data_IF_446724878379
#
_entry.id   IF_446724878379
#
_cell.length_a   1.000
_cell.length_b   1.000
_cell.length_c   1.000
_cell.angle_alpha   90.00
_cell.angle_beta   90.00
_cell.angle_gamma   90.00
#
_symmetry.space_group_name_H-M   'P 1'
#
loop_
_entity.id
_entity.type
_entity.pdbx_description
1 polymer ?
#
# COMPACT_ATOMS: atom_id res chain seq x y z
N UNK A 1 22.61 20.75 -54.13
CA UNK A 1 21.15 20.27 -53.92
C UNK A 1 20.98 20.61 -52.16
N UNK A 2 20.33 21.67 -52.00
CA UNK A 2 20.07 22.17 -50.23
C UNK A 2 18.65 22.28 -50.10
N UNK A 3 17.84 21.29 -49.70
CA UNK A 3 16.73 21.84 -49.36
C UNK A 3 16.48 22.65 -47.76
N UNK A 4 15.52 23.45 -47.69
CA UNK A 4 15.20 24.13 -46.34
C UNK A 4 14.50 23.25 -45.08
N UNK A 5 15.08 23.22 -43.93
CA UNK A 5 14.75 22.68 -42.83
C UNK A 5 13.05 23.35 -42.79
N UNK A 6 12.17 22.34 -42.69
CA UNK A 6 10.70 22.87 -42.21
C UNK A 6 10.87 22.87 -40.49
N UNK A 7 10.48 24.20 -40.09
CA UNK A 7 10.45 24.68 -38.73
C UNK A 7 9.19 23.67 -38.19
N UNK A 8 8.89 22.69 -37.35
CA UNK A 8 7.97 22.21 -36.77
C UNK A 8 7.59 22.83 -35.33
N UNK A 9 6.37 22.96 -34.54
CA UNK A 9 6.47 23.59 -33.64
C UNK A 9 6.63 22.88 -32.32
N UNK A 10 7.07 23.23 -31.19
CA UNK A 10 6.54 22.83 -29.85
C UNK A 10 5.82 21.86 -29.40
N UNK A 11 6.12 20.99 -28.96
CA UNK A 11 5.04 19.33 -29.00
C UNK A 11 5.37 19.58 -27.42
N UNK A 12 4.37 20.23 -26.48
CA UNK A 12 4.40 20.27 -25.28
C UNK A 12 4.19 18.79 -24.39
N UNK A 13 5.64 18.73 -24.52
CA UNK A 13 5.27 17.30 -23.62
C UNK A 13 4.51 17.52 -22.42
N UNK A 14 3.32 16.39 -21.80
CA UNK A 14 2.57 16.62 -20.96
C UNK A 14 3.35 16.50 -19.62
N UNK A 15 3.23 17.55 -18.65
CA UNK A 15 3.59 17.60 -17.52
C UNK A 15 3.77 16.87 -16.89
N UNK A 16 5.12 16.23 -16.25
CA UNK A 16 5.84 15.14 -15.57
C UNK A 16 5.42 15.77 -13.78
N UNK A 17 4.51 15.63 -13.26
CA UNK A 17 4.67 16.24 -12.08
C UNK A 17 6.00 15.80 -11.26
N UNK A 18 7.06 16.75 -11.62
CA UNK A 18 8.33 16.21 -10.78
C UNK A 18 8.29 16.86 -9.51
N UNK A 19 7.67 15.95 -8.35
CA UNK A 19 7.75 16.20 -7.28
C UNK A 19 9.50 15.32 -6.93
N UNK A 20 10.16 16.70 -7.31
CA UNK A 20 11.59 16.83 -6.61
C UNK A 20 10.99 17.58 -5.17
N UNK A 21 11.20 16.48 -4.26
CA UNK A 21 11.10 17.10 -3.01
C UNK A 21 12.00 18.22 -2.49
N UNK A 22 11.35 19.48 -2.19
CA UNK A 22 12.07 20.75 -2.29
C UNK A 22 12.75 20.33 -0.92
N UNK A 23 13.73 19.94 -0.83
CA UNK A 23 14.46 20.07 0.64
C UNK A 23 14.53 21.16 1.47
N UNK A 24 13.58 21.66 2.23
CA UNK A 24 13.93 22.83 3.09
C UNK A 24 15.15 22.24 4.38
N UNK A 25 16.17 22.56 3.91
CA UNK A 25 17.53 22.95 4.60
C UNK A 25 17.05 23.92 5.81
N UNK A 26 15.63 23.43 6.51
CA UNK A 26 15.71 23.90 7.46
C UNK A 26 16.87 23.48 9.14
N UNK A 27 18.17 24.55 8.91
CA UNK A 27 19.02 24.08 9.28
C UNK A 27 18.61 23.87 10.98
N UNK A 28 19.20 22.74 11.52
CA UNK A 28 18.52 21.55 12.31
C UNK A 28 19.66 22.36 13.73
N UNK A 29 20.19 23.26 13.54
CA UNK A 29 21.22 23.95 14.61
C UNK A 29 20.75 24.78 16.11
N UNK A 30 19.07 24.66 15.87
CA UNK A 30 18.61 25.44 16.74
C UNK A 30 17.22 24.96 17.15
N UNK A 31 17.15 23.67 17.44
CA UNK A 31 15.90 23.64 18.29
C UNK A 31 16.18 21.68 19.37
N UNK A 32 17.66 22.08 19.72
CA UNK A 32 17.78 20.76 20.74
C UNK A 32 17.62 21.05 22.04
N UNK A 33 15.58 20.68 22.24
CA UNK A 33 14.89 20.65 23.42
C UNK A 33 14.99 18.62 23.72
N UNK A 34 15.93 18.59 24.20
CA UNK A 34 16.02 17.58 25.42
C UNK A 34 15.06 15.95 25.03
N UNK A 35 15.81 15.44 24.12
CA UNK A 35 14.76 14.18 24.27
C UNK A 35 15.96 13.18 25.45
N UNK A 36 15.92 13.47 26.48
CA UNK A 36 16.19 13.21 27.92
C UNK A 36 15.44 12.09 27.93
N UNK A 37 15.67 10.98 27.54
CA UNK A 37 15.77 9.99 28.99
C UNK A 37 14.58 9.56 29.84
N UNK A 38 13.72 9.33 28.79
CA UNK A 38 12.71 8.13 29.17
C UNK A 38 12.95 6.36 28.81
N UNK A 39 14.06 6.36 28.94
CA UNK A 39 14.51 4.78 29.34
C UNK A 39 13.66 4.20 29.96
N UNK A 40 13.03 3.26 29.62
CA UNK A 40 11.77 2.23 30.38
C UNK A 40 13.01 1.35 30.21
N UNK A 41 13.09 0.53 31.53
CA UNK A 41 13.92 -0.47 32.10
C UNK A 41 12.53 -1.40 31.21
N UNK A 42 13.08 -2.35 30.64
CA UNK A 42 12.44 -3.35 30.16
C UNK A 42 12.98 -4.42 31.45
N UNK A 43 11.99 -4.92 32.75
CA UNK A 43 12.21 -6.15 33.74
C UNK A 43 12.26 -7.60 32.47
N UNK A 44 13.58 -7.93 32.27
CA UNK A 44 13.41 -9.23 31.90
C UNK A 44 12.30 -10.25 32.75
N UNK A 45 11.45 -10.61 32.17
CA UNK A 45 10.96 -12.11 32.98
C UNK A 45 11.71 -12.92 33.03
N UNK A 46 11.90 -13.73 33.90
CA UNK A 46 12.37 -15.09 34.23
C UNK A 46 11.67 -15.68 33.28
N UNK A 47 12.29 -16.82 32.24
CA UNK A 47 11.68 -17.66 31.78
C UNK A 47 11.00 -18.74 32.43
N UNK A 48 9.78 -18.54 32.52
CA UNK A 48 8.84 -19.62 33.38
C UNK A 48 9.03 -21.12 33.47
N UNK A 49 9.02 -21.75 34.45
CA UNK A 49 9.45 -23.18 34.20
C UNK A 49 9.09 -23.87 32.59
N UNK A 50 10.12 -23.68 31.70
CA UNK A 50 9.58 -24.43 30.71
C UNK A 50 8.11 -25.14 30.52
N UNK A 51 7.22 -25.05 29.92
CA UNK A 51 6.38 -25.94 29.54
C UNK A 51 7.05 -26.40 28.85
N UNK A 52 6.88 -28.22 29.20
CA UNK A 52 7.25 -28.86 27.53
C UNK A 52 6.63 -28.92 26.57
N UNK A 53 7.69 -28.29 25.29
CA UNK A 53 7.08 -28.23 23.90
C UNK A 53 5.79 -29.83 23.37
N UNK A 54 4.57 -28.85 23.91
CA UNK A 54 4.18 -30.57 22.92
C UNK A 54 4.31 -30.33 21.68
N UNK A 55 4.90 -31.78 21.16
CA UNK A 55 5.31 -32.11 19.89
C UNK A 55 4.41 -31.86 18.72
N UNK A 56 4.62 -30.50 17.78
CA UNK A 56 3.67 -30.11 16.93
C UNK A 56 2.74 -28.77 17.21
N UNK A 57 3.58 -28.28 18.56
CA UNK A 57 2.80 -26.75 18.24
C UNK A 57 3.50 -25.48 17.44
N UNK A 58 3.25 -24.99 16.56
CA UNK A 58 3.80 -24.35 15.42
C UNK A 58 3.68 -22.94 16.08
N UNK A 59 3.21 -22.78 17.30
CA UNK A 59 3.84 -21.17 18.11
C UNK A 59 4.98 -21.71 19.09
N UNK A 60 5.48 -22.76 19.13
CA UNK A 60 6.81 -22.22 20.00
C UNK A 60 8.72 -21.62 19.19
N UNK A 61 9.01 -20.50 19.66
CA UNK A 61 9.54 -19.48 19.15
C UNK A 61 10.78 -20.23 18.33
N UNK A 62 11.15 -21.45 18.78
CA UNK A 62 12.24 -22.25 18.03
C UNK A 62 11.93 -22.82 17.11
N UNK A 63 10.47 -22.97 16.66
CA UNK A 63 9.89 -23.55 15.25
C UNK A 63 9.62 -22.92 14.52
N UNK A 64 10.10 -21.63 14.60
CA UNK A 64 9.91 -19.93 13.44
C UNK A 64 11.09 -19.85 12.99
N UNK A 65 12.05 -20.10 13.90
CA UNK A 65 12.91 -19.44 13.69
C UNK A 65 14.12 -20.72 13.41
N UNK A 66 15.26 -20.92 12.60
CA UNK A 66 17.08 -21.66 12.83
C UNK A 66 17.43 -21.29 13.55
N UNK A 67 18.54 -21.86 14.16
CA UNK A 67 19.35 -21.49 15.29
C UNK A 67 20.24 -20.46 14.68
N UNK A 68 20.39 -19.87 13.00
CA UNK A 68 21.12 -19.07 12.55
C UNK A 68 19.99 -18.08 12.35
N UNK A 69 18.76 -17.83 13.20
CA UNK A 69 17.95 -16.62 12.39
C UNK A 69 16.93 -16.95 11.81
N UNK A 70 16.98 -17.77 10.63
CA UNK A 70 16.36 -17.87 9.32
C UNK A 70 15.00 -18.16 9.32
N UNK A 71 13.92 -18.13 8.87
CA UNK A 71 12.62 -18.25 9.21
C UNK A 71 12.78 -19.75 8.88
N UNK A 72 11.70 -20.33 9.53
CA UNK A 72 11.56 -21.92 8.70
C UNK A 72 10.44 -21.47 7.77
N UNK A 73 10.23 -22.81 6.69
CA UNK A 73 9.72 -22.71 5.53
C UNK A 73 7.91 -22.72 6.45
N UNK A 74 7.67 -23.62 7.07
CA UNK A 74 6.65 -23.14 7.91
C UNK A 74 5.90 -22.03 8.47
N UNK A 75 7.19 -21.41 9.13
CA UNK A 75 6.39 -20.35 9.82
C UNK A 75 6.31 -18.91 8.54
N UNK A 76 6.44 -18.97 7.32
CA UNK A 76 6.97 -18.11 6.38
C UNK A 76 5.23 -18.61 5.95
N UNK A 77 5.33 -19.93 5.53
CA UNK A 77 3.38 -20.59 5.03
C UNK A 77 2.76 -19.87 5.56
N UNK A 78 2.64 -20.21 7.06
CA UNK A 78 1.64 -19.89 8.50
C UNK A 78 1.38 -18.62 7.64
N UNK A 79 2.28 -17.50 7.83
CA UNK A 79 2.44 -16.14 8.02
C UNK A 79 1.46 -15.43 6.77
N UNK A 80 2.08 -16.12 5.60
CA UNK A 80 1.49 -15.75 4.46
C UNK A 80 -0.13 -16.13 4.46
N UNK A 81 -0.35 -17.29 4.88
CA UNK A 81 -2.00 -17.74 4.90
C UNK A 81 -2.76 -17.00 5.73
N UNK A 82 -2.43 -16.59 6.98
CA UNK A 82 -2.86 -15.46 8.11
C UNK A 82 -3.01 -14.06 6.83
N UNK A 83 -1.47 -13.46 6.53
CA UNK A 83 -1.92 -11.95 5.44
C UNK A 83 -3.10 -12.32 4.80
N UNK A 84 -3.33 -13.48 3.83
CA UNK A 84 -4.10 -13.62 2.65
C UNK A 84 -5.83 -13.66 3.10
N UNK A 85 -5.92 -14.74 4.55
CA UNK A 85 -7.27 -15.06 4.94
C UNK A 85 -7.35 -12.99 5.57
N UNK A 86 -6.55 -12.28 6.37
CA UNK A 86 -6.93 -11.04 6.89
C UNK A 86 -7.33 -10.41 5.51
N UNK A 87 -6.31 -10.20 4.53
CA UNK A 87 -6.48 -9.17 3.68
C UNK A 87 -8.41 -9.40 3.15
N UNK A 88 -8.20 -10.41 2.36
CA UNK A 88 -9.98 -10.98 2.16
C UNK A 88 -10.83 -10.86 2.94
N UNK A 89 -11.03 -11.25 4.70
CA UNK A 89 -11.79 -10.29 5.05
C UNK A 89 -11.92 -9.05 5.26
N UNK A 90 -10.64 -8.12 5.02
CA UNK A 90 -10.68 -6.61 5.58
C UNK A 90 -11.21 -6.02 4.14
N UNK A 91 -10.96 -6.56 2.62
CA UNK A 91 -11.60 -6.22 2.13
C UNK A 91 -12.76 -6.39 1.77
N UNK A 92 -13.72 -7.20 2.29
CA UNK A 92 -15.15 -7.36 2.22
C UNK A 92 -15.62 -6.65 3.42
N UNK A 93 -14.77 -6.04 4.32
CA UNK A 93 -15.45 -5.12 5.26
C UNK A 93 -14.92 -3.70 4.86
N UNK A 94 -13.80 -3.59 4.19
CA UNK A 94 -14.08 -2.19 3.50
C UNK A 94 -15.08 -2.00 2.26
N UNK A 95 -15.47 -2.72 1.39
CA UNK A 95 -16.86 -2.65 0.49
C UNK A 95 -17.70 -2.37 1.18
N UNK A 96 -18.28 -3.57 1.89
CA UNK A 96 -19.45 -2.63 3.14
C UNK A 96 -19.55 -1.27 3.76
N UNK A 97 -18.11 -0.64 3.88
CA UNK A 97 -18.20 0.32 4.72
C UNK A 97 -19.38 1.40 3.92
N UNK A 98 -18.90 2.53 4.55
CA UNK A 98 -20.03 3.92 4.45
C UNK A 98 -19.13 4.72 2.88
N UNK A 99 -18.37 4.38 2.78
CA UNK A 99 -17.05 5.01 2.25
C UNK A 99 -16.96 3.99 1.21
N UNK A 100 -16.88 2.92 0.90
CA UNK A 100 -16.81 1.77 -0.26
C UNK A 100 -18.32 1.95 -0.57
N UNK A 101 -19.55 2.07 0.19
CA UNK A 101 -20.53 1.76 -0.97
C UNK A 101 -20.50 3.45 -1.41
N UNK A 102 -20.19 4.23 -1.26
CA UNK A 102 -20.19 6.39 -1.84
C UNK A 102 -19.11 5.49 -2.90
N UNK A 103 -17.94 5.21 -3.11
CA UNK A 103 -16.96 4.77 -4.49
C UNK A 103 -17.97 4.10 -5.13
N UNK A 104 -18.32 3.28 -4.80
CA UNK A 104 -19.91 2.10 -5.86
C UNK A 104 -20.70 3.07 -6.59
N UNK A 105 -21.63 3.99 -5.59
CA UNK A 105 -22.38 5.06 -6.18
C UNK A 105 -21.86 6.12 -7.11
N UNK A 106 -20.47 6.31 -6.99
CA UNK A 106 -19.37 6.95 -7.70
C UNK A 106 -19.31 6.46 -9.33
N UNK A 107 -18.70 5.01 -8.81
CA UNK A 107 -18.54 4.68 -9.82
C UNK A 107 -19.75 4.41 -11.18
N UNK A 108 -20.98 3.53 -10.29
CA UNK A 108 -22.23 3.56 -11.13
C UNK A 108 -22.59 4.60 -11.97
N UNK A 109 -22.65 5.42 -11.11
CA UNK A 109 -22.77 7.07 -11.93
C UNK A 109 -22.03 7.53 -12.84
N UNK A 110 -20.77 7.37 -12.81
CA UNK A 110 -19.97 7.33 -13.78
C UNK A 110 -19.91 6.64 -15.18
N UNK A 111 -20.29 5.55 -14.89
CA UNK A 111 -20.82 4.32 -16.07
C UNK A 111 -22.10 4.47 -16.55
N UNK A 112 -22.72 4.94 -15.86
CA UNK A 112 -24.26 5.54 -16.40
C UNK A 112 -24.15 6.94 -16.96
N UNK A 113 -23.33 7.77 -16.79
CA UNK A 113 -22.86 8.85 -17.78
C UNK A 113 -22.55 8.53 -18.68
N UNK A 114 -21.30 7.62 -18.98
CA UNK A 114 -20.77 7.17 -20.06
C UNK A 114 -21.81 6.46 -20.96
N UNK A 115 -22.80 5.34 -20.18
CA UNK A 115 -23.08 4.75 -21.51
C UNK A 115 -24.41 5.40 -22.03
N UNK A 116 -24.87 6.82 -21.02
CA UNK A 116 -25.44 7.80 -21.71
C UNK A 116 -24.99 8.97 -22.67
N UNK A 117 -23.81 9.05 -22.71
CA UNK A 117 -23.02 9.41 -23.63
C UNK A 117 -23.09 8.98 -24.67
N UNK A 118 -22.48 7.75 -24.97
CA UNK A 118 -22.16 6.58 -25.94
C UNK A 118 -23.68 6.26 -26.82
N UNK A 119 -24.72 6.28 -26.24
CA UNK A 119 -25.94 6.34 -26.90
C UNK A 119 -26.05 7.55 -27.45
N UNK A 120 -26.19 8.66 -27.32
CA UNK A 120 -26.02 9.87 -27.87
C UNK A 120 -25.50 9.85 -29.45
N UNK A 121 -24.17 9.92 -29.05
CA UNK A 121 -23.25 9.51 -30.30
C UNK A 121 -23.60 8.83 -31.25
N UNK A 122 -23.74 7.31 -30.40
CA UNK A 122 -24.33 6.60 -31.55
C UNK A 122 -25.79 6.99 -32.75
N UNK A 123 -26.79 7.29 -31.75
CA UNK A 123 -27.91 8.45 -32.18
C UNK A 123 -27.29 9.25 -33.33
N UNK A 124 -26.13 10.56 -33.29
CA UNK A 124 -25.48 11.36 -33.76
C UNK A 124 -24.83 10.76 -35.29
N UNK A 125 -24.78 9.30 -35.00
CA UNK A 125 -23.83 9.04 -36.33
C UNK A 125 -25.19 8.00 -37.32
N UNK A 126 -26.40 8.47 -36.89
CA UNK A 126 -27.34 7.69 -37.80
C UNK A 126 -27.65 6.20 -37.53
N UNK A 127 -26.82 5.42 -36.34
CA UNK A 127 -26.77 3.99 -35.62
C UNK A 127 -27.79 4.06 -34.75
N UNK A 128 -29.28 4.73 -34.63
CA UNK A 128 -30.12 4.74 -33.80
C UNK A 128 -31.47 3.96 -34.28
#
# INVERSE_FOLDING_TARGET
MSTPGSSSPDASTPDQPTDTPTGQSSDPSAAATSRDDEIFDAEIVSPGTPIPPTPGDPHLPGAQYTDAGVPTFDFVRDKIENRIATAIGSEELAHESAEGRQVDEMIRKRDEAAKKKLDEIRKSMGQG
#
